data_IF_284557836560
#
_entry.id   IF_284557836560
#
_cell.length_a   1.000
_cell.length_b   1.000
_cell.length_c   1.000
_cell.angle_alpha   90.00
_cell.angle_beta   90.00
_cell.angle_gamma   90.00
#
_symmetry.space_group_name_H-M   'P 1'
#
loop_
_entity.id
_entity.type
_entity.pdbx_description
1 polymer ?
#
# COMPACT_ATOMS: atom_id res chain seq x y z
N UNK A 1 -7.31 5.70 -22.81
CA UNK A 1 -8.19 4.49 -21.64
C UNK A 1 -9.41 4.38 -21.68
N UNK A 2 -10.12 3.07 -21.86
CA UNK A 2 -11.58 3.00 -21.25
C UNK A 2 -11.23 2.99 -19.85
N UNK A 3 -12.39 4.12 -19.15
CA UNK A 3 -12.60 3.69 -17.60
C UNK A 3 -12.77 2.49 -16.99
N UNK A 4 -12.08 2.11 -16.24
CA UNK A 4 -12.33 0.70 -15.52
C UNK A 4 -13.47 0.90 -14.89
N UNK A 5 -14.36 -0.14 -14.77
CA UNK A 5 -15.57 0.22 -13.84
C UNK A 5 -15.66 0.36 -12.84
N UNK A 6 -15.74 2.22 -12.36
CA UNK A 6 -15.83 2.35 -11.24
C UNK A 6 -16.93 1.13 -10.08
N UNK A 7 -16.00 0.59 -9.00
CA UNK A 7 -16.65 -0.26 -7.93
C UNK A 7 -17.89 0.59 -7.77
N UNK A 8 -19.22 0.14 -7.45
CA UNK A 8 -20.50 0.69 -6.90
C UNK A 8 -20.04 1.10 -5.79
N UNK A 9 -20.80 2.46 -4.99
CA UNK A 9 -19.92 3.14 -3.93
C UNK A 9 -20.39 2.08 -2.38
N UNK A 10 -21.47 1.02 -2.67
CA UNK A 10 -22.08 -0.12 -1.88
C UNK A 10 -20.90 -1.01 -1.80
N UNK A 11 -20.30 -1.63 -2.67
CA UNK A 11 -19.43 -2.55 -2.85
C UNK A 11 -18.31 -2.75 -1.93
N UNK A 12 -18.79 -3.56 -0.49
CA UNK A 12 -17.85 -3.77 0.31
C UNK A 12 -17.23 -5.27 0.79
N UNK A 13 -17.17 -5.29 -0.26
CA UNK A 13 -16.30 -6.64 -0.53
C UNK A 13 -14.99 -6.82 -0.47
N UNK A 14 -14.00 -7.44 0.52
CA UNK A 14 -14.62 -9.00 0.72
C UNK A 14 -15.63 -8.59 2.13
N UNK A 15 -15.62 -7.80 2.72
CA UNK A 15 -16.57 -7.35 3.78
C UNK A 15 -17.98 -7.49 3.29
N UNK A 16 -18.94 -7.98 4.25
CA UNK A 16 -20.30 -7.76 4.16
C UNK A 16 -21.17 -6.70 4.19
N UNK A 17 -20.22 -5.63 4.61
CA UNK A 17 -21.42 -4.91 4.45
C UNK A 17 -20.20 -3.51 6.10
N UNK A 18 -20.77 -2.22 5.37
CA UNK A 18 -20.04 -1.37 6.11
C UNK A 18 -19.69 -1.43 7.25
N UNK A 19 -20.82 -1.73 8.53
CA UNK A 19 -20.65 -1.48 9.77
C UNK A 19 -19.23 -2.63 10.50
N UNK A 20 -18.71 -4.07 9.58
CA UNK A 20 -18.29 -4.96 9.16
C UNK A 20 -16.71 -4.55 9.03
N UNK A 21 -16.56 -3.67 7.48
CA UNK A 21 -15.48 -2.91 7.61
C UNK A 21 -14.98 -1.98 8.72
N UNK A 22 -15.88 -1.43 9.26
CA UNK A 22 -15.65 -0.01 10.49
C UNK A 22 -15.02 -0.85 11.44
N UNK A 23 -15.79 -1.59 11.79
CA UNK A 23 -14.97 -2.21 12.88
C UNK A 23 -13.76 -3.32 13.11
N UNK A 24 -13.50 -3.68 11.81
CA UNK A 24 -12.10 -4.07 11.39
C UNK A 24 -10.99 -2.75 11.36
N UNK A 25 -11.37 -1.89 10.76
CA UNK A 25 -10.68 -0.67 10.56
C UNK A 25 -10.48 0.08 11.73
N UNK A 26 -11.26 0.00 12.77
CA UNK A 26 -11.01 0.82 14.29
C UNK A 26 -10.15 -0.28 14.83
N UNK A 27 -10.30 -1.50 15.34
CA UNK A 27 -9.67 -2.25 15.90
C UNK A 27 -8.62 -2.85 15.43
N UNK A 28 -8.37 -3.01 14.26
CA UNK A 28 -6.81 -3.32 13.54
C UNK A 28 -6.19 -1.84 13.23
N UNK A 29 -6.76 -0.69 12.57
CA UNK A 29 -5.37 0.26 12.70
C UNK A 29 -5.47 0.92 13.49
N UNK A 30 -6.68 1.64 14.42
CA UNK A 30 -6.45 2.76 15.24
C UNK A 30 -6.50 1.93 16.74
N UNK A 31 -6.58 0.93 16.82
CA UNK A 31 -6.42 0.20 18.41
C UNK A 31 -5.78 -0.85 18.33
N UNK A 32 -4.94 -1.27 17.66
CA UNK A 32 -4.16 -2.64 17.35
C UNK A 32 -4.69 -3.27 18.64
N UNK A 33 -5.69 -4.18 18.51
CA UNK A 33 -5.73 -4.96 19.73
C UNK A 33 -5.39 -6.29 19.36
N UNK A 34 -4.84 -6.87 19.94
CA UNK A 34 -3.99 -8.11 20.32
C UNK A 34 -5.37 -8.89 19.73
N UNK A 35 -4.56 -10.24 19.05
CA UNK A 35 -5.50 -11.79 18.42
C UNK A 35 -6.11 -12.21 19.57
N UNK A 36 -5.79 -12.17 21.16
CA UNK A 36 -6.39 -12.44 22.25
C UNK A 36 -7.51 -11.68 22.95
N UNK A 37 -7.52 -10.64 22.82
CA UNK A 37 -8.31 -9.37 23.11
C UNK A 37 -9.71 -9.47 22.03
N UNK A 38 -9.25 -9.72 20.85
CA UNK A 38 -9.52 -10.18 19.29
C UNK A 38 -10.93 -10.92 19.48
N UNK A 39 -10.14 -11.95 20.33
CA UNK A 39 -11.19 -13.27 20.61
C UNK A 39 -12.32 -13.15 21.37
N UNK A 40 -11.78 -12.51 22.74
CA UNK A 40 -12.08 -12.30 23.82
C UNK A 40 -13.97 -11.43 23.50
N UNK A 41 -13.34 -10.19 22.08
CA UNK A 41 -14.73 -9.26 21.94
C UNK A 41 -15.60 -9.76 21.12
N UNK A 42 -15.15 -10.47 20.21
CA UNK A 42 -16.08 -11.12 19.38
C UNK A 42 -16.88 -12.40 20.14
N UNK A 43 -16.22 -13.06 21.05
CA UNK A 43 -17.07 -13.58 22.06
C UNK A 43 -17.58 -12.96 22.55
N UNK A 44 -17.83 -11.88 23.42
CA UNK A 44 -18.97 -11.24 24.35
C UNK A 44 -19.68 -10.38 23.09
N UNK A 45 -19.45 -10.02 21.87
CA UNK A 45 -20.82 -9.72 20.99
C UNK A 45 -21.22 -10.83 20.65
N UNK A 46 -20.75 -12.54 20.82
CA UNK A 46 -21.39 -13.19 20.29
C UNK A 46 -22.65 -13.79 21.64
N UNK A 47 -22.49 -13.13 22.78
CA UNK A 47 -23.26 -13.70 24.03
C UNK A 47 -24.92 -13.71 23.44
N UNK A 48 -25.50 -14.51 23.79
CA UNK A 48 -26.90 -14.65 23.52
C UNK A 48 -27.71 -13.30 24.13
N UNK A 49 -27.10 -12.85 25.62
CA UNK A 49 -27.87 -11.61 26.00
C UNK A 49 -27.56 -10.40 25.89
N UNK A 50 -26.75 -9.96 24.45
CA UNK A 50 -26.51 -9.08 23.61
C UNK A 50 -27.41 -9.09 22.49
N UNK A 51 -28.25 -9.74 22.73
CA UNK A 51 -29.54 -9.56 21.73
C UNK A 51 -30.36 -8.77 22.02
N UNK A 52 -30.66 -7.48 21.79
CA UNK A 52 -32.07 -6.81 21.82
C UNK A 52 -33.37 -7.63 21.36
N UNK A 53 -33.96 -7.90 22.98
CA UNK A 53 -35.16 -8.52 22.26
C UNK A 53 -35.92 -7.49 22.06
N UNK A 54 -36.42 -7.75 20.37
CA UNK A 54 -36.88 -7.17 19.22
C UNK A 54 -38.35 -8.24 19.48
N UNK A 55 -39.09 -7.74 19.97
CA UNK A 55 -41.15 -8.36 19.90
C UNK A 55 -41.19 -9.24 19.54
N UNK A 56 -41.40 -10.61 20.36
CA UNK A 56 -42.50 -11.72 19.74
C UNK A 56 -43.42 -10.63 19.60
N UNK A 57 -44.02 -10.27 18.98
CA UNK A 57 -45.40 -9.96 18.21
C UNK A 57 -45.57 -10.98 17.28
N UNK A 58 -45.96 -12.34 17.32
CA UNK A 58 -46.82 -12.86 16.54
C UNK A 58 -47.48 -12.12 15.35
N UNK A 59 -47.02 -12.43 13.82
CA UNK A 59 -47.68 -12.53 12.67
C UNK A 59 -46.25 -12.95 11.80
N UNK A 60 -46.46 -14.37 10.77
CA UNK A 60 -46.90 -14.51 9.91
C UNK A 60 -45.57 -14.95 9.33
N UNK A 61 -45.57 -15.76 8.17
CA UNK A 61 -44.46 -16.79 7.43
C UNK A 61 -43.83 -15.44 6.59
N UNK A 62 -42.75 -14.71 6.87
CA UNK A 62 -41.59 -14.12 6.17
C UNK A 62 -40.26 -14.04 6.68
N UNK A 63 -39.37 -14.57 6.37
CA UNK A 63 -37.81 -15.31 6.62
C UNK A 63 -37.36 -14.81 8.27
N UNK A 64 -36.66 -15.59 9.21
CA UNK A 64 -36.26 -15.75 9.91
C UNK A 64 -35.63 -14.16 10.56
N UNK A 65 -35.94 -13.60 11.90
CA UNK A 65 -35.44 -12.36 12.65
C UNK A 65 -34.18 -12.50 12.42
N UNK A 66 -33.72 -11.37 11.95
CA UNK A 66 -31.97 -11.12 11.69
C UNK A 66 -31.34 -10.93 12.86
N UNK A 67 -30.73 -12.26 13.54
CA UNK A 67 -30.30 -12.57 14.48
C UNK A 67 -28.91 -11.50 14.59
N UNK A 68 -28.50 -10.14 15.11
CA UNK A 68 -27.44 -9.51 15.03
C UNK A 68 -26.09 -10.42 15.23
N UNK A 69 -25.60 -11.54 14.41
CA UNK A 69 -24.43 -11.98 14.57
C UNK A 69 -22.97 -11.18 14.84
N UNK A 70 -22.02 -11.54 15.44
CA UNK A 70 -20.71 -10.90 15.81
C UNK A 70 -20.38 -10.75 14.34
N UNK A 71 -19.34 -9.82 14.38
CA UNK A 71 -19.42 -9.09 13.24
C UNK A 71 -18.20 -10.08 12.23
N UNK A 72 -17.04 -10.69 13.59
CA UNK A 72 -15.92 -11.88 12.77
C UNK A 72 -16.50 -13.30 13.56
N UNK A 73 -16.08 -14.14 13.10
CA UNK A 73 -15.89 -15.45 14.28
C UNK A 73 -15.15 -15.45 15.09
N UNK A 74 -13.87 -15.03 14.76
CA UNK A 74 -12.43 -14.83 15.45
C UNK A 74 -11.44 -13.96 14.94
N UNK A 75 -10.26 -13.70 15.34
CA UNK A 75 -9.14 -12.88 14.68
C UNK A 75 -9.00 -13.10 13.76
N UNK A 76 -8.73 -14.66 13.21
CA UNK A 76 -8.36 -15.33 12.16
C UNK A 76 -9.77 -15.08 10.65
N UNK A 77 -10.79 -15.00 11.16
CA UNK A 77 -11.70 -14.46 9.98
C UNK A 77 -11.79 -13.37 9.85
N UNK A 78 -11.22 -12.39 10.41
CA UNK A 78 -11.57 -10.75 10.71
C UNK A 78 -9.92 -10.34 9.46
N UNK A 79 -8.74 -11.39 10.00
CA UNK A 79 -7.36 -11.26 9.01
C UNK A 79 -7.70 -11.97 7.57
N UNK A 80 -8.22 -12.95 7.94
CA UNK A 80 -8.19 -13.54 6.74
C UNK A 80 -9.16 -11.99 5.58
N UNK A 81 -10.50 -11.46 5.97
CA UNK A 81 -11.17 -10.62 5.39
C UNK A 81 -10.36 -9.33 5.21
N UNK A 82 -8.91 -8.80 6.00
CA UNK A 82 -8.75 -7.79 5.74
C UNK A 82 -7.48 -8.18 4.44
N UNK A 83 -6.61 -9.57 4.39
CA UNK A 83 -6.00 -9.95 3.61
C UNK A 83 -6.58 -10.07 2.66
N UNK A 84 -8.03 -9.99 1.95
CA UNK A 84 -8.80 -10.76 1.22
C UNK A 84 -9.27 -9.10 0.59
N UNK A 85 -8.96 -8.35 0.75
CA UNK A 85 -8.99 -6.94 0.48
C UNK A 85 -8.22 -6.91 -1.04
N UNK A 86 -9.58 -6.64 -1.67
CA UNK A 86 -8.96 -6.34 -3.11
C UNK A 86 -8.38 -4.56 -4.00
N UNK A 87 -8.54 -3.91 -2.85
CA UNK A 87 -8.40 -2.79 -3.24
C UNK A 87 -6.84 -2.10 -3.18
N UNK A 88 -6.01 -1.93 -4.14
CA UNK A 88 -4.65 -1.34 -4.41
C UNK A 88 -3.84 -2.59 -3.65
N UNK A 89 -4.43 -4.03 -3.42
CA UNK A 89 -3.44 -5.26 -3.22
C UNK A 89 -2.18 -5.47 -3.93
N UNK A 90 -0.95 -5.76 -3.20
CA UNK A 90 0.72 -5.84 -3.27
C UNK A 90 0.57 -6.94 -2.66
N UNK A 91 0.82 -8.26 -2.88
CA UNK A 91 1.11 -8.88 -1.94
C UNK A 91 2.44 -9.07 -1.41
N UNK A 92 2.75 -9.56 -0.73
CA UNK A 92 4.03 -9.59 -0.11
C UNK A 92 4.94 -11.23 -0.74
N UNK A 93 5.87 -11.18 -1.33
CA UNK A 93 6.54 -12.04 -1.44
C UNK A 93 7.70 -12.47 -0.57
N UNK A 94 8.53 -13.73 -0.64
CA UNK A 94 9.63 -14.47 0.38
C UNK A 94 10.08 -15.12 -0.78
N UNK A 95 11.29 -14.97 -0.77
CA UNK A 95 12.76 -16.13 -1.43
C UNK A 95 13.53 -15.88 -0.53
N UNK A 96 14.56 -17.26 -0.36
CA UNK A 96 15.65 -17.39 -0.09
C UNK A 96 16.69 -17.28 -0.78
N UNK A 97 17.54 -16.34 -0.40
CA UNK A 97 19.26 -16.62 -1.23
C UNK A 97 20.22 -17.12 -0.31
N UNK A 98 20.99 -17.90 -1.24
CA UNK A 98 22.29 -18.63 -0.81
C UNK A 98 23.59 -17.90 -1.52
N UNK A 99 24.52 -17.41 -0.53
CA UNK A 99 25.22 -16.78 -1.47
C UNK A 99 26.40 -17.70 -2.40
N UNK A 100 26.49 -17.86 -3.50
CA UNK A 100 27.09 -18.85 -4.64
C UNK A 100 28.47 -18.59 -4.22
N UNK A 101 28.76 -17.73 -3.39
CA UNK A 101 30.40 -17.41 -3.33
C UNK A 101 31.26 -18.26 -2.18
N UNK A 102 31.45 -19.80 -2.22
CA UNK A 102 31.97 -20.37 -1.43
C UNK A 102 33.54 -20.24 -1.47
N UNK A 103 34.35 -19.39 -1.97
CA UNK A 103 35.96 -19.34 -1.91
C UNK A 103 36.46 -18.60 -0.86
N UNK A 104 35.54 -17.73 -0.30
CA UNK A 104 35.58 -16.74 0.70
C UNK A 104 34.99 -17.24 2.39
N UNK A 105 36.11 -17.41 3.46
CA UNK A 105 35.43 -18.67 4.50
C UNK A 105 34.30 -17.63 5.28
N UNK A 106 34.05 -16.28 5.06
CA UNK A 106 33.24 -15.16 5.91
C UNK A 106 31.39 -16.03 6.20
N UNK A 107 31.60 -16.22 7.63
CA UNK A 107 30.43 -16.69 8.27
C UNK A 107 29.12 -15.96 8.09
N UNK A 108 29.12 -15.05 7.22
CA UNK A 108 27.67 -14.28 6.71
C UNK A 108 27.63 -14.99 5.25
N UNK A 109 28.41 -15.06 4.60
CA UNK A 109 28.12 -16.15 3.23
C UNK A 109 27.78 -17.27 3.09
N UNK A 110 27.89 -18.06 4.13
CA UNK A 110 27.32 -19.55 4.68
C UNK A 110 25.68 -19.36 5.05
N UNK A 111 24.98 -17.93 5.16
CA UNK A 111 23.73 -18.22 5.52
C UNK A 111 22.91 -17.87 4.47
N UNK A 112 21.99 -18.57 4.97
CA UNK A 112 20.52 -18.43 3.76
C UNK A 112 19.83 -17.21 4.68
N UNK A 113 19.77 -15.91 3.78
CA UNK A 113 19.13 -15.03 3.65
C UNK A 113 17.41 -14.50 3.29
N UNK A 114 16.72 -14.21 4.05
CA UNK A 114 14.86 -14.32 3.56
C UNK A 114 14.80 -12.81 3.22
N UNK A 115 15.10 -12.36 1.76
CA UNK A 115 14.16 -11.23 0.89
C UNK A 115 13.21 -11.63 0.53
N UNK A 116 12.25 -10.03 1.35
CA UNK A 116 10.89 -10.16 1.24
C UNK A 116 10.38 -8.61 0.34
N UNK A 117 9.67 -9.18 -0.91
CA UNK A 117 9.94 -7.92 -1.81
C UNK A 117 8.38 -7.96 -2.31
N UNK A 118 7.65 -7.32 -3.10
CA UNK A 118 6.37 -7.04 -3.74
C UNK A 118 6.56 -6.65 -5.33
N UNK A 119 6.23 -6.94 -5.98
CA UNK A 119 6.05 -6.65 -7.43
C UNK A 119 5.94 -5.10 -7.82
N UNK A 120 7.17 -4.47 -8.06
CA UNK A 120 6.87 -3.06 -7.78
C UNK A 120 5.93 -2.45 -9.62
N UNK A 121 5.41 -3.42 -10.60
CA UNK A 121 4.59 -3.02 -11.25
C UNK A 121 3.32 -3.24 -11.16
N UNK A 122 2.83 -4.08 -9.99
CA UNK A 122 1.77 -4.13 -9.50
C UNK A 122 1.76 -2.65 -8.43
N UNK A 123 2.32 -2.09 -7.86
CA UNK A 123 2.21 -1.06 -7.09
C UNK A 123 2.12 -0.05 -7.69
N UNK A 124 3.05 0.12 -8.77
CA UNK A 124 2.88 1.34 -9.72
C UNK A 124 1.65 1.34 -10.11
N UNK A 125 0.80 0.72 -10.77
CA UNK A 125 -0.60 0.42 -11.12
C UNK A 125 -1.24 0.88 -10.26
N UNK A 126 -0.91 0.76 -8.96
CA UNK A 126 -2.15 0.60 -7.45
C UNK A 126 -1.76 2.35 -7.28
N UNK A 127 -0.19 3.11 -7.35
CA UNK A 127 -0.34 4.40 -7.55
C UNK A 127 -1.38 4.73 -8.39
N UNK A 128 -0.84 4.35 -9.87
CA UNK A 128 -1.55 5.55 -10.92
C UNK A 128 -2.91 5.10 -11.20
N UNK A 129 -3.34 4.09 -10.59
CA UNK A 129 -5.20 3.99 -10.83
C UNK A 129 -5.74 5.10 -9.49
N UNK A 130 -5.38 4.84 -8.10
CA UNK A 130 -5.34 6.01 -6.96
C UNK A 130 -5.14 7.46 -7.91
N UNK A 131 -4.88 7.60 -8.81
CA UNK A 131 -4.62 9.10 -9.17
C UNK A 131 -5.19 9.55 -10.43
N UNK A 132 -5.51 8.62 -11.07
CA UNK A 132 -6.54 8.63 -12.18
C UNK A 132 -7.74 8.80 -11.97
N UNK A 133 -8.56 9.35 -10.57
CA UNK A 133 -9.87 9.25 -10.46
C UNK A 133 -10.57 8.27 -10.25
N UNK A 134 -10.06 6.85 -10.85
CA UNK A 134 -10.62 6.17 -11.65
C UNK A 134 -11.49 5.31 -10.34
N UNK A 135 -11.04 5.14 -8.96
CA UNK A 135 -11.44 4.57 -7.97
C UNK A 135 -11.80 5.75 -7.05
N UNK A 136 -12.70 5.39 -6.21
CA UNK A 136 -13.88 6.06 -4.90
C UNK A 136 -12.58 6.77 -3.98
N UNK A 137 -11.68 6.70 -4.60
CA UNK A 137 -10.03 7.07 -3.26
C UNK A 137 -9.37 8.24 -4.22
N UNK A 138 -9.92 9.17 -4.55
CA UNK A 138 -8.77 10.16 -5.57
C UNK A 138 -7.74 10.83 -4.51
N UNK A 139 -7.11 10.21 -3.72
CA UNK A 139 -6.41 10.92 -2.60
C UNK A 139 -5.09 11.99 -3.28
N UNK A 140 -5.03 12.12 -4.61
CA UNK A 140 -4.19 12.84 -4.97
C UNK A 140 -4.55 13.64 -6.09
N UNK A 141 -5.93 13.58 -6.49
CA UNK A 141 -6.48 14.52 -7.25
C UNK A 141 -6.14 16.11 -7.41
N UNK A 142 -5.74 16.62 -8.52
CA UNK A 142 -5.14 17.83 -8.81
C UNK A 142 -3.60 18.04 -8.12
N UNK A 143 -2.73 16.76 -6.95
CA UNK A 143 -1.33 17.15 -6.72
C UNK A 143 -0.53 15.73 -7.66
N UNK A 144 -0.83 16.11 -8.87
CA UNK A 144 -0.28 15.53 -9.94
C UNK A 144 0.20 16.11 -11.17
N UNK A 145 1.50 16.05 -11.66
CA UNK A 145 1.59 16.54 -13.50
C UNK A 145 2.08 15.71 -14.22
N UNK A 146 1.07 15.86 -15.24
CA UNK A 146 1.28 14.82 -16.23
C UNK A 146 2.18 15.18 -17.65
N UNK A 147 2.94 16.18 -17.12
CA UNK A 147 4.35 16.56 -18.36
C UNK A 147 4.95 17.51 -17.67
N UNK A 148 6.63 16.93 -18.01
CA UNK A 148 7.25 18.35 -16.97
C UNK A 148 7.33 19.71 -17.42
N UNK A 149 7.68 20.52 -16.35
CA UNK A 149 7.32 21.87 -16.48
C UNK A 149 8.11 22.88 -16.37
N UNK A 150 8.44 23.73 -16.17
CA UNK A 150 9.49 24.78 -16.13
C UNK A 150 8.65 25.96 -15.04
N UNK A 151 9.08 26.04 -13.45
CA UNK A 151 8.58 26.70 -12.48
C UNK A 151 9.56 28.15 -12.84
N UNK A 152 9.10 29.08 -12.99
CA UNK A 152 9.76 30.37 -13.08
C UNK A 152 8.86 31.54 -11.23
N UNK A 153 10.09 31.80 -10.46
CA UNK A 153 9.61 32.98 -9.53
C UNK A 153 9.32 34.27 -10.48
N UNK A 154 8.14 34.70 -10.45
CA UNK A 154 8.08 36.09 -10.72
C UNK A 154 8.75 37.07 -10.44
N UNK A 155 8.87 36.95 -8.84
CA UNK A 155 9.32 37.81 -7.53
C UNK A 155 10.92 38.21 -7.26
N UNK A 156 11.41 36.86 -7.90
CA UNK A 156 12.85 36.63 -7.73
C UNK A 156 13.25 37.04 -9.39
N UNK A 157 12.71 37.59 -10.32
CA UNK A 157 13.17 38.29 -11.61
C UNK A 157 13.48 36.95 -12.61
N UNK A 158 12.40 36.07 -12.09
CA UNK A 158 12.43 34.96 -13.56
C UNK A 158 13.20 33.74 -13.29
N UNK A 159 14.04 33.82 -12.05
CA UNK A 159 15.17 32.58 -11.61
C UNK A 159 14.21 31.34 -11.72
N UNK A 160 14.60 30.34 -11.95
CA UNK A 160 14.05 28.97 -12.25
C UNK A 160 13.65 28.48 -10.80
N UNK A 161 13.17 27.79 -10.24
CA UNK A 161 12.60 26.95 -9.30
C UNK A 161 12.59 25.53 -9.64
N UNK A 162 13.14 25.04 -8.61
CA UNK A 162 13.22 23.40 -8.57
C UNK A 162 12.51 22.77 -7.03
N UNK A 163 11.26 22.51 -7.07
CA UNK A 163 10.40 22.09 -6.24
C UNK A 163 10.14 20.35 -6.31
N UNK A 164 9.87 20.04 -7.24
CA UNK A 164 9.10 18.58 -8.11
C UNK A 164 10.58 17.87 -8.93
N UNK A 165 10.00 16.60 -8.71
CA UNK A 165 10.93 15.93 -9.80
C UNK A 165 10.25 16.41 -11.49
N UNK A 166 9.35 17.03 -11.74
CA UNK A 166 8.54 17.10 -12.70
C UNK A 166 9.25 18.66 -13.50
N UNK A 167 9.48 19.49 -12.30
CA UNK A 167 10.08 20.93 -12.50
C UNK A 167 11.64 20.64 -13.10
N UNK A 168 12.11 19.23 -12.49
CA UNK A 168 13.59 19.61 -12.95
C UNK A 168 14.21 19.43 -14.40
N UNK A 169 15.54 19.46 -14.70
CA UNK A 169 15.77 19.69 -16.20
C UNK A 169 15.64 18.12 -16.39
N UNK A 170 16.53 16.97 -15.49
CA UNK A 170 16.13 15.81 -16.05
C UNK A 170 14.85 15.47 -16.30
N UNK A 171 13.58 15.64 -15.74
CA UNK A 171 12.46 14.76 -16.42
C UNK A 171 12.20 15.70 -18.06
N UNK A 172 12.47 16.58 -17.96
CA UNK A 172 12.24 16.80 -19.47
C UNK A 172 13.35 16.72 -20.50
N UNK A 173 14.53 16.78 -20.08
CA UNK A 173 15.19 15.99 -21.10
C UNK A 173 15.12 14.25 -21.45
N UNK A 174 15.02 14.09 -20.67
CA UNK A 174 14.65 12.20 -20.78
C UNK A 174 13.19 12.23 -21.03
N UNK A 175 12.03 12.68 -20.88
CA UNK A 175 11.12 12.99 -21.78
C UNK A 175 11.10 12.92 -23.45
N UNK A 176 11.66 14.06 -23.61
CA UNK A 176 12.00 14.52 -24.73
C UNK A 176 12.94 13.35 -25.54
N UNK A 177 14.17 13.11 -24.69
CA UNK A 177 14.74 12.06 -25.52
C UNK A 177 13.90 10.34 -25.82
N UNK A 178 13.00 10.35 -24.66
CA UNK A 178 11.82 9.08 -24.86
C UNK A 178 11.24 9.82 -25.99
N UNK A 179 10.63 10.71 -26.69
CA UNK A 179 9.65 11.20 -27.73
C UNK A 179 10.53 11.04 -28.74
N UNK A 180 11.62 11.44 -28.65
CA UNK A 180 12.15 11.61 -30.14
C UNK A 180 12.77 10.09 -30.54
N UNK A 181 13.27 9.04 -29.46
CA UNK A 181 13.46 7.77 -30.08
C UNK A 181 12.39 7.09 -30.56
N UNK A 182 11.34 7.21 -30.09
CA UNK A 182 10.22 6.46 -30.62
C UNK A 182 8.36 7.18 -30.51
N UNK A 183 9.23 8.39 -31.06
CA UNK A 183 7.79 9.44 -31.90
C UNK A 183 6.53 8.82 -32.48
N UNK A 184 6.27 7.78 -32.80
CA UNK A 184 4.76 7.26 -33.49
C UNK A 184 4.30 6.28 -32.34
N UNK A 185 5.11 5.55 -31.38
CA UNK A 185 4.54 4.55 -30.30
C UNK A 185 4.11 5.43 -29.34
N UNK A 186 5.24 6.48 -28.76
CA UNK A 186 4.77 7.08 -27.48
C UNK A 186 4.06 8.32 -27.82
N UNK A 187 3.59 8.34 -28.86
CA UNK A 187 2.05 9.75 -28.67
C UNK A 187 1.09 9.81 -27.89
N UNK A 188 0.89 10.69 -27.02
CA UNK A 188 -0.24 10.80 -26.36
C UNK A 188 0.43 9.68 -25.03
N UNK A 189 1.73 8.97 -24.74
CA UNK A 189 2.14 8.56 -23.65
C UNK A 189 2.13 9.55 -22.25
N UNK A 190 2.44 9.26 -21.25
CA UNK A 190 2.59 9.89 -19.79
C UNK A 190 4.18 9.69 -19.71
N UNK A 191 4.86 10.66 -19.44
CA UNK A 191 5.89 10.01 -18.47
C UNK A 191 5.82 10.22 -17.21
N UNK A 192 6.09 8.88 -16.53
CA UNK A 192 6.06 8.75 -15.02
C UNK A 192 7.21 8.05 -14.62
N UNK A 193 8.44 9.13 -14.16
CA UNK A 193 9.67 8.64 -13.66
C UNK A 193 9.52 7.81 -12.29
N UNK A 194 10.24 6.95 -12.32
CA UNK A 194 10.09 5.99 -11.10
C UNK A 194 11.27 6.29 -9.75
N UNK A 195 11.15 6.61 -8.90
CA UNK A 195 12.25 6.85 -7.92
C UNK A 195 12.01 6.22 -7.04
N UNK A 196 13.81 5.12 -6.95
CA UNK A 196 14.00 4.07 -6.14
C UNK A 196 14.18 4.88 -4.39
N UNK A 197 14.47 4.61 -3.48
CA UNK A 197 14.73 4.79 -2.43
C UNK A 197 15.01 3.95 -1.44
N UNK A 198 16.46 3.63 -0.79
CA UNK A 198 16.97 2.90 0.46
C UNK A 198 17.02 3.53 1.50
N UNK A 199 16.90 3.51 2.38
CA UNK A 199 17.12 3.47 3.77
C UNK A 199 17.49 2.64 4.69
N UNK A 200 18.70 2.97 5.87
CA UNK A 200 19.24 2.02 6.53
C UNK A 200 18.24 1.88 7.64
N UNK A 201 17.22 1.04 7.79
CA UNK A 201 15.98 0.81 8.95
C UNK A 201 16.19 -0.01 10.04
N UNK A 202 16.76 -0.01 11.34
CA UNK A 202 16.75 -1.13 12.15
C UNK A 202 15.20 -1.54 12.82
N UNK A 203 14.82 -2.50 11.70
CA UNK A 203 13.82 -3.15 12.68
C UNK A 203 14.32 -3.87 13.86
N UNK A 204 13.43 -3.77 15.01
CA UNK A 204 13.54 -4.15 16.30
C UNK A 204 12.49 -4.21 16.68
N UNK A 205 11.49 -5.18 17.32
CA UNK A 205 12.19 -6.36 18.60
C UNK A 205 11.20 -7.74 18.16
N UNK A 206 12.36 -8.93 18.69
CA UNK A 206 11.53 -10.14 19.66
C UNK A 206 11.85 -11.11 17.90
N UNK A 207 12.07 -11.35 17.48
CA UNK A 207 13.11 -12.69 16.33
C UNK A 207 13.93 -12.43 16.22
N UNK A 208 15.07 -11.99 16.58
CA UNK A 208 16.58 -12.42 16.58
C UNK A 208 16.68 -11.87 15.59
N UNK A 209 18.48 -10.81 15.58
CA UNK A 209 19.71 -10.54 15.05
C UNK A 209 19.21 -10.34 13.44
N UNK A 210 18.19 -9.89 12.52
CA UNK A 210 18.45 -9.71 11.39
C UNK A 210 17.99 -8.09 10.79
N UNK A 211 18.80 -7.54 10.40
CA UNK A 211 18.19 -6.30 9.78
C UNK A 211 18.17 -5.86 8.58
N UNK A 212 17.59 -5.12 8.11
CA UNK A 212 16.66 -4.88 7.27
C UNK A 212 17.19 -3.42 6.12
N UNK A 213 17.15 -3.36 4.99
CA UNK A 213 17.63 -2.33 4.37
C UNK A 213 16.22 -2.02 3.39
N UNK A 214 14.88 -1.35 3.97
CA UNK A 214 14.13 -1.44 3.56
C UNK A 214 14.30 -0.79 1.70
N UNK A 215 13.23 -0.99 0.73
CA UNK A 215 13.30 -0.41 -0.68
C UNK A 215 11.84 0.07 -0.84
N UNK A 216 11.99 1.19 -1.09
CA UNK A 216 10.93 2.36 -1.68
C UNK A 216 10.40 2.53 -2.69
N UNK A 217 9.47 2.65 -3.37
CA UNK A 217 8.70 2.73 -4.91
C UNK A 217 8.14 4.20 -4.61
N UNK A 218 8.44 4.99 -5.40
CA UNK A 218 7.64 5.97 -5.64
C UNK A 218 7.41 6.74 -7.06
N UNK A 219 6.38 7.27 -7.79
CA UNK A 219 6.42 7.79 -9.48
C UNK A 219 6.90 9.44 -8.70
N UNK A 220 7.85 9.68 -9.78
CA UNK A 220 8.10 11.05 -9.74
C UNK A 220 6.75 12.28 -10.24
N UNK A 221 5.76 11.93 -10.36
CA UNK A 221 4.75 12.99 -10.82
C UNK A 221 4.02 13.54 -9.95
N UNK A 222 3.97 12.80 -8.85
CA UNK A 222 3.10 13.30 -7.64
C UNK A 222 4.39 14.74 -7.18
N UNK A 223 3.26 15.57 -6.30
CA UNK A 223 3.90 16.55 -5.76
C UNK A 223 5.32 16.18 -4.66
N UNK A 224 5.66 17.18 -4.51
CA UNK A 224 6.52 16.56 -2.86
C UNK A 224 6.24 16.90 -1.97
N UNK A 225 5.06 17.68 -1.68
CA UNK A 225 3.96 18.09 -0.41
C UNK A 225 3.17 16.72 -0.49
N UNK A 226 2.52 15.75 -0.97
CA UNK A 226 1.79 14.59 -1.28
C UNK A 226 2.73 13.28 -1.34
N UNK A 227 4.10 13.64 -1.39
CA UNK A 227 5.17 12.39 -1.07
C UNK A 227 5.56 12.05 -0.07
N UNK A 228 5.41 13.35 1.00
CA UNK A 228 5.15 13.66 2.35
C UNK A 228 4.71 13.59 3.00
N UNK A 229 3.06 13.48 2.67
CA UNK A 229 1.89 13.36 3.14
C UNK A 229 1.73 11.42 3.66
N UNK A 230 1.44 11.29 4.21
CA UNK A 230 0.64 9.82 4.70
C UNK A 230 -0.56 9.21 3.56
N UNK A 231 -0.25 9.43 2.65
CA UNK A 231 -1.17 9.22 1.61
C UNK A 231 -0.62 8.37 0.53
N UNK A 232 0.20 7.18 1.22
CA UNK A 232 0.83 5.96 0.19
C UNK A 232 1.66 6.64 -1.40
N UNK A 233 2.02 8.09 -1.23
CA UNK A 233 2.54 9.06 -1.60
C UNK A 233 3.83 7.94 -2.44
N UNK A 234 5.00 7.25 -1.02
CA UNK A 234 5.64 6.44 -1.19
C UNK A 234 5.27 4.95 -0.79
N UNK A 235 6.05 3.94 -1.09
CA UNK A 235 5.52 2.54 -0.89
C UNK A 235 6.45 1.38 -0.59
N UNK A 236 6.55 0.84 0.59
CA UNK A 236 8.10 -0.09 0.12
C UNK A 236 7.64 -1.41 -0.45
N UNK A 237 8.64 -1.68 -1.27
CA UNK A 237 8.39 -2.68 -1.84
C UNK A 237 9.65 -4.06 -1.87
N UNK A 238 10.21 -3.57 -1.17
CA UNK A 238 11.53 -4.91 -0.43
C UNK A 238 11.88 -4.61 0.73
N UNK A 239 12.25 -5.78 1.31
CA UNK A 239 13.23 -5.94 2.85
C UNK A 239 14.24 -6.18 2.07
N UNK A 240 15.99 -5.70 2.21
CA UNK A 240 17.07 -6.13 2.06
C UNK A 240 17.68 -6.36 3.18
N UNK A 241 17.61 -8.18 3.41
CA UNK A 241 18.43 -8.86 4.84
C UNK A 241 19.95 -8.15 4.98
N UNK A 242 20.08 -7.72 5.86
CA UNK A 242 21.84 -6.85 5.95
C UNK A 242 22.14 -8.02 6.43
N UNK A 243 23.57 -8.77 5.99
CA UNK A 243 24.43 -9.90 6.59
C UNK A 243 24.99 -8.96 7.84
N UNK A 244 24.95 -9.76 9.06
CA UNK A 244 26.16 -9.14 10.27
C UNK A 244 27.36 -10.07 10.08
N UNK A 245 28.22 -9.93 9.91
CA UNK A 245 29.23 -10.24 10.42
C UNK A 245 29.29 -10.09 11.51
N UNK A 246 30.04 -11.58 12.36
CA UNK A 246 30.65 -11.46 13.84
C UNK A 246 31.55 -10.09 13.74
N UNK A 247 31.35 -9.23 14.73
CA UNK A 247 32.29 -8.57 15.26
C UNK A 247 33.61 -9.41 15.97
N UNK A 248 34.52 -9.84 15.49
CA UNK A 248 35.14 -10.59 16.48
C UNK A 248 35.75 -9.77 17.85
#
# INVERSE_FOLDING_TARGET
>A
PIARDSPSNDNWTPFIDRQQFTIADLLFRKVEMSASNLDELFMILSHPGNMAEQDLSDNDDTEPPTVRRSPFKDHDDMYSAIDSSLLGDAPWHCYQIDSDDLDDPCQWKQKTYNVWYRDPDVVLQNMLDNLCGNTNNPDFNGEFDYSPYIEVDEQELGQRRWGDVMSANFAWCHSTAIYEEHNQQNSGAMYCPIILGSDKTTVSVATGHVEYHPLYISIGNILGSTRRAHRQGVIPIAFLAIPKGMDL
#
